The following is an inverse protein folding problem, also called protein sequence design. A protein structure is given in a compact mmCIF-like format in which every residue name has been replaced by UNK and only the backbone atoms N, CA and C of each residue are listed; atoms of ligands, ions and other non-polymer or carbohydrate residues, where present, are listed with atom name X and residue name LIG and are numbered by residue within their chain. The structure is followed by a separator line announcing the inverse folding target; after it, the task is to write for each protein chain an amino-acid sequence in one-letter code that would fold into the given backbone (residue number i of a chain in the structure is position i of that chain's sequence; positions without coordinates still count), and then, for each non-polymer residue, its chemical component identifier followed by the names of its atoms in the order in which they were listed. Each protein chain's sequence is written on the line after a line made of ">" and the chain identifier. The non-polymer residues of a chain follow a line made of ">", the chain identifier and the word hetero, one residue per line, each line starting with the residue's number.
data_IF_503255065069
#
_entry.id   IF_503255065069
#
_cell.length_a   1.000
_cell.length_b   1.000
_cell.length_c   1.000
_cell.angle_alpha   90.00
_cell.angle_beta   90.00
_cell.angle_gamma   90.00
#
_symmetry.space_group_name_H-M   'P 1'
#
loop_
_entity.id
_entity.type
_entity.pdbx_description
1 polymer ?
#
# COMPACT_ATOMS: atom_id res chain seq x y z
N UNK A 1 34.20 16.46 3.06
CA UNK A 1 34.67 16.09 1.54
C UNK A 1 33.14 15.74 1.50
N UNK A 2 32.69 16.66 -0.07
CA UNK A 2 32.17 16.44 -0.75
C UNK A 2 31.30 15.30 -1.75
N UNK A 3 31.30 14.54 -1.72
CA UNK A 3 30.66 13.27 -2.43
C UNK A 3 29.77 13.43 -3.83
N UNK A 4 29.78 13.27 -4.82
CA UNK A 4 29.27 13.77 -6.08
C UNK A 4 28.54 12.14 -6.52
N UNK A 5 27.13 12.22 -6.61
CA UNK A 5 26.14 11.33 -6.96
C UNK A 5 26.98 10.98 -7.86
N UNK A 6 27.62 11.63 -8.97
CA UNK A 6 27.99 11.14 -10.69
C UNK A 6 29.44 10.57 -10.31
N UNK A 7 30.05 10.55 -9.13
CA UNK A 7 31.25 10.02 -9.15
C UNK A 7 30.82 7.91 -9.17
N UNK A 8 31.49 7.34 -10.24
CA UNK A 8 31.31 6.25 -10.63
C UNK A 8 31.82 4.83 -9.23
N UNK A 9 32.69 5.68 -7.88
CA UNK A 9 32.74 4.92 -6.94
C UNK A 9 31.49 4.68 -5.99
N UNK A 10 30.67 5.93 -6.08
CA UNK A 10 29.35 5.71 -4.99
C UNK A 10 28.10 5.32 -6.23
N UNK A 11 28.27 5.88 -7.50
CA UNK A 11 26.77 5.57 -8.18
C UNK A 11 26.60 3.77 -8.86
N UNK A 12 27.45 3.04 -8.58
CA UNK A 12 27.49 1.37 -8.58
C UNK A 12 26.89 1.01 -7.60
N UNK A 13 27.32 1.60 -6.50
CA UNK A 13 26.70 1.02 -5.08
C UNK A 13 25.41 1.19 -4.88
N UNK A 14 24.94 2.59 -5.19
CA UNK A 14 23.51 3.01 -5.33
C UNK A 14 22.79 2.14 -6.07
N UNK A 15 23.51 2.59 -7.44
CA UNK A 15 22.19 1.63 -8.33
C UNK A 15 22.03 0.19 -7.50
N UNK A 16 22.87 -0.19 -7.10
CA UNK A 16 23.03 -1.66 -6.70
C UNK A 16 21.71 -1.84 -5.28
N UNK A 17 21.92 -1.16 -4.25
CA UNK A 17 20.60 -0.40 -3.63
C UNK A 17 19.43 -0.56 -3.87
N UNK A 18 19.14 0.28 -4.67
CA UNK A 18 18.52 0.97 -5.68
C UNK A 18 17.06 -0.36 -6.05
N UNK A 19 17.73 -1.18 -6.91
CA UNK A 19 17.61 -2.29 -7.42
C UNK A 19 17.08 -3.53 -6.41
N UNK A 20 17.88 -3.23 -5.37
CA UNK A 20 17.79 -4.55 -4.30
C UNK A 20 16.33 -3.99 -3.85
N UNK A 21 16.02 -2.66 -3.23
CA UNK A 21 14.67 -1.79 -2.66
C UNK A 21 13.50 -1.71 -3.86
N UNK A 22 13.82 -1.62 -4.84
CA UNK A 22 12.44 -1.98 -5.98
C UNK A 22 12.26 -3.16 -5.59
N UNK A 23 12.81 -4.50 -6.11
CA UNK A 23 12.85 -5.86 -6.15
C UNK A 23 11.86 -6.25 -4.66
N UNK A 24 12.19 -5.66 -3.82
CA UNK A 24 11.65 -6.01 -1.91
C UNK A 24 10.23 -4.95 -2.16
N UNK A 25 10.61 -3.82 -2.79
CA UNK A 25 8.76 -3.36 -2.93
C UNK A 25 7.94 -4.44 -3.36
N UNK A 26 8.75 -4.62 -4.79
CA UNK A 26 7.87 -5.81 -5.65
C UNK A 26 7.29 -6.84 -4.74
N UNK A 27 8.07 -7.49 -3.83
CA UNK A 27 7.72 -8.48 -3.27
C UNK A 27 6.85 -8.50 -2.18
N UNK A 28 6.90 -6.88 -1.82
CA UNK A 28 5.78 -6.65 -0.17
C UNK A 28 4.64 -6.37 -0.96
N UNK A 29 4.66 -5.79 -1.81
CA UNK A 29 3.31 -5.12 -2.64
C UNK A 29 2.70 -6.50 -3.39
N UNK A 30 3.10 -7.44 -3.95
CA UNK A 30 2.77 -8.34 -3.98
C UNK A 30 2.54 -9.49 -3.37
N UNK A 31 3.04 -9.61 -2.22
CA UNK A 31 2.26 -9.85 -1.07
C UNK A 31 1.00 -9.31 -0.52
N UNK A 32 0.96 -8.33 -0.08
CA UNK A 32 -0.30 -7.41 0.29
C UNK A 32 -0.96 -7.76 -1.04
N UNK A 33 -1.38 -7.59 -2.47
CA UNK A 33 -2.50 -8.08 -3.56
C UNK A 33 -3.11 -9.52 -2.91
N UNK A 34 -2.29 -9.96 -2.57
CA UNK A 34 -2.29 -11.52 -3.02
C UNK A 34 -3.23 -11.95 -1.57
N UNK A 35 -3.01 -11.53 -0.28
CA UNK A 35 -3.44 -12.11 0.69
C UNK A 35 -4.49 -10.84 1.71
N UNK A 36 -4.58 -9.61 1.35
CA UNK A 36 -4.99 -9.13 2.44
C UNK A 36 -6.13 -8.20 1.35
N UNK A 37 -6.78 -8.23 -0.23
CA UNK A 37 -7.67 -7.98 -0.34
C UNK A 37 -8.97 -9.46 -0.07
N UNK A 38 -10.33 -8.63 0.37
CA UNK A 38 -11.56 -9.59 0.90
C UNK A 38 -12.40 -9.99 -0.29
N UNK A 39 -12.86 -10.82 0.28
CA UNK A 39 -13.81 -11.75 -1.17
C UNK A 39 -15.23 -10.44 -1.42
N UNK A 40 -14.83 -8.95 -1.28
CA UNK A 40 -16.12 -7.98 -1.70
C UNK A 40 -15.22 -7.03 -2.46
N UNK A 41 -15.26 -6.09 -2.30
CA UNK A 41 -14.83 -4.72 -2.58
C UNK A 41 -13.64 -3.86 -1.56
N UNK A 42 -13.11 -4.72 -0.05
CA UNK A 42 -12.25 -3.83 1.07
C UNK A 42 -11.32 -4.76 1.35
N UNK A 43 -10.61 -4.58 2.16
CA UNK A 43 -9.52 -5.15 2.81
C UNK A 43 -9.46 -5.97 4.06
N UNK A 44 -8.57 -7.16 4.70
CA UNK A 44 -9.46 -7.42 5.36
C UNK A 44 -8.68 -6.45 6.64
N UNK A 45 -9.08 -6.74 8.26
CA UNK A 45 -8.39 -5.59 8.61
C UNK A 45 -6.79 -6.27 9.56
N UNK A 46 -6.98 -7.69 9.93
CA UNK A 46 -5.97 -7.99 10.66
C UNK A 46 -5.91 -9.39 10.18
N UNK A 47 -4.43 -9.40 10.00
CA UNK A 47 -3.93 -10.99 9.63
C UNK A 47 -2.83 -11.38 10.82
N UNK A 48 -3.08 -12.18 11.38
CA UNK A 48 -2.07 -12.69 12.30
C UNK A 48 -0.49 -12.82 11.96
N UNK A 49 0.55 -13.26 13.01
CA UNK A 49 1.65 -13.91 12.83
C UNK A 49 2.02 -14.92 11.67
N UNK A 50 0.65 -15.81 11.56
CA UNK A 50 1.37 -16.74 10.93
C UNK A 50 0.59 -16.94 9.40
N UNK A 51 0.27 -15.85 8.91
CA UNK A 51 -0.47 -15.31 7.91
C UNK A 51 -2.24 -15.85 8.07
N UNK A 52 -2.31 -15.96 9.23
CA UNK A 52 -4.13 -16.09 9.33
C UNK A 52 -4.88 -15.25 9.31
N UNK A 53 -5.96 -14.84 8.74
CA UNK A 53 -7.05 -13.81 8.53
C UNK A 53 -7.97 -13.77 9.41
N UNK A 54 -7.94 -12.65 9.74
CA UNK A 54 -9.11 -12.25 10.72
C UNK A 54 -10.59 -11.75 10.05
N UNK A 55 -11.46 -12.41 9.39
CA UNK A 55 -12.34 -11.90 8.77
C UNK A 55 -13.40 -10.93 9.54
N UNK A 56 -13.50 -11.38 10.61
CA UNK A 56 -14.44 -10.27 11.37
C UNK A 56 -13.96 -9.39 12.01
N UNK A 57 -12.67 -9.38 11.85
CA UNK A 57 -12.28 -7.75 12.76
C UNK A 57 -12.16 -6.20 12.07
N UNK A 58 -12.49 -5.28 13.08
CA UNK A 58 -13.11 -3.95 12.47
C UNK A 58 -12.01 -3.28 11.23
N UNK A 59 -12.43 -2.69 10.22
CA UNK A 59 -11.38 -1.97 9.12
C UNK A 59 -11.47 -0.65 9.82
N UNK A 60 -9.80 -0.08 9.92
CA UNK A 60 -9.78 0.79 10.25
C UNK A 60 -9.28 1.99 9.13
N UNK A 61 -9.45 3.50 9.36
CA UNK A 61 -9.00 4.57 8.69
C UNK A 61 -8.31 4.16 8.10
N UNK A 62 -6.93 4.40 9.25
CA UNK A 62 -5.34 4.52 8.55
C UNK A 62 -5.24 3.79 7.88
N UNK A 63 -5.47 2.50 8.12
CA UNK A 63 -4.96 1.13 7.30
C UNK A 63 -5.18 1.58 5.97
N UNK A 64 -6.44 1.92 5.47
CA UNK A 64 -6.75 2.59 4.27
C UNK A 64 -6.45 3.00 3.61
N UNK A 65 -6.46 4.19 4.62
CA UNK A 65 -5.75 5.89 3.75
C UNK A 65 -3.85 5.30 3.60
N UNK A 66 -3.32 4.11 4.03
CA UNK A 66 -2.14 4.13 4.18
C UNK A 66 -2.20 3.04 2.92
N UNK A 67 -3.00 2.34 2.62
CA UNK A 67 -3.14 1.53 1.59
C UNK A 67 -3.33 2.20 0.27
N UNK A 68 -4.23 3.34 0.03
CA UNK A 68 -3.98 4.24 -0.80
C UNK A 68 -2.85 4.79 -1.44
N UNK A 69 -2.31 5.15 -0.17
CA UNK A 69 -0.96 6.29 0.02
C UNK A 69 -0.15 5.35 -1.34
N UNK A 70 -0.14 4.26 -0.09
CA UNK A 70 1.01 3.07 -0.56
C UNK A 70 1.35 2.65 -2.24
N UNK A 71 -0.06 2.42 -2.51
CA UNK A 71 -0.04 1.81 -4.00
C UNK A 71 -0.81 3.59 -5.09
N UNK A 72 -0.36 4.04 -4.53
CA UNK A 72 -0.69 5.14 -5.64
C UNK A 72 0.89 5.56 -5.93
N UNK A 73 1.35 5.89 -4.47
CA UNK A 73 3.00 6.07 -4.57
C UNK A 73 3.64 5.13 -5.48
N UNK A 74 3.57 3.83 -5.30
CA UNK A 74 4.13 2.49 -6.21
C UNK A 74 3.79 3.14 -7.71
N UNK A 75 2.38 2.84 -8.05
CA UNK A 75 1.75 3.43 -9.57
C UNK A 75 2.17 4.42 -9.78
N UNK A 76 2.63 5.26 -9.25
CA UNK A 76 3.65 6.89 -10.23
C UNK A 76 5.24 6.08 -10.50
N UNK A 77 5.12 5.75 -9.46
CA UNK A 77 6.76 5.38 -9.88
C UNK A 77 7.04 4.01 -10.80
N UNK A 78 6.35 3.65 -10.41
CA UNK A 78 6.43 1.81 -11.45
C UNK A 78 5.26 1.92 -12.67
N UNK A 79 4.33 2.25 -12.80
CA UNK A 79 3.34 2.25 -13.73
C UNK A 79 2.56 1.32 -13.49
N UNK A 80 3.11 0.28 -13.28
CA UNK A 80 2.25 -0.93 -12.83
C UNK A 80 0.13 -0.91 -12.54
N UNK A 81 -0.03 -1.04 -13.40
CA UNK A 81 -1.53 -0.86 -13.09
C UNK A 81 -2.58 -1.98 -11.95
N UNK A 82 -1.58 -2.63 -12.01
CA UNK A 82 -2.27 -3.61 -10.51
C UNK A 82 -2.01 -2.84 -9.13
N UNK A 83 -1.26 -1.82 -9.23
CA UNK A 83 -1.50 -0.79 -7.94
C UNK A 83 -2.46 0.22 -7.83
N UNK A 84 -2.35 0.74 -9.56
CA UNK A 84 -3.71 1.65 -9.52
C UNK A 84 -5.00 0.60 -9.11
N UNK A 85 -5.22 -0.28 -9.57
CA UNK A 85 -6.53 -1.06 -8.85
C UNK A 85 -6.30 -1.32 -7.32
N UNK A 86 -5.20 -1.81 -6.75
CA UNK A 86 -5.45 -1.26 -5.16
C UNK A 86 -5.69 0.26 -4.68
N UNK A 87 -5.16 1.08 -5.43
CA UNK A 87 -5.21 2.32 -4.72
C UNK A 87 -7.19 2.88 -5.25
N UNK A 88 -7.22 2.43 -6.31
CA UNK A 88 -8.77 2.59 -6.40
C UNK A 88 -9.79 2.03 -5.86
N UNK A 89 -9.17 0.74 -5.35
CA UNK A 89 -10.45 -0.14 -4.53
C UNK A 89 -10.42 0.63 -3.29
N UNK A 90 -9.15 1.47 -2.17
CA UNK A 90 -8.98 1.44 -1.36
C UNK A 90 -9.95 2.72 -1.34
N UNK A 91 -9.83 3.47 -2.20
CA UNK A 91 -10.15 5.08 -2.25
C UNK A 91 -12.06 4.83 -2.46
N UNK A 92 -12.30 3.77 -3.20
CA UNK A 92 -13.58 3.39 -3.71
C UNK A 92 -14.30 3.09 -2.03
N UNK A 93 -13.67 2.37 -1.43
CA UNK A 93 -14.15 1.74 -0.42
C UNK A 93 -14.37 2.54 1.14
N UNK A 94 -13.14 4.06 1.19
CA UNK A 94 -13.01 5.08 1.89
C UNK A 94 -14.79 5.85 1.87
N UNK A 95 -14.57 6.26 0.64
CA UNK A 95 -15.77 7.04 -0.26
C UNK A 95 -17.08 5.95 0.28
N UNK A 96 -17.48 4.96 -0.21
CA UNK A 96 -18.29 4.62 0.44
C UNK A 96 -18.79 3.82 2.12
N UNK A 97 -17.56 3.15 2.22
CA UNK A 97 -18.00 2.80 3.79
C UNK A 97 -17.42 3.66 5.02
N UNK A 98 -16.39 4.83 4.98
CA UNK A 98 -15.81 5.46 5.87
C UNK A 98 -16.31 7.51 5.89
N UNK A 99 -17.09 7.22 4.83
CA UNK A 99 -17.36 8.80 4.90
C UNK A 99 -18.51 8.91 5.56
N UNK A 100 -18.71 10.06 6.63
CA UNK A 100 -19.79 9.78 7.34
C UNK A 100 -21.00 11.06 6.79
N UNK A 101 -21.71 10.73 5.70
CA UNK A 101 -22.32 11.26 4.88
C UNK A 101 -23.49 12.52 5.88
N UNK A 102 -23.52 12.03 7.24
CA UNK A 102 -24.72 12.77 7.86
C UNK A 102 -23.99 14.20 8.48
N UNK A 103 -23.06 13.71 9.61
CA UNK A 103 -22.30 14.40 10.51
C UNK A 103 -20.82 15.11 10.19
N UNK A 104 -20.26 14.59 8.36
CA UNK A 104 -19.53 15.14 8.10
C UNK A 104 -17.96 14.36 8.62
N UNK A 105 -17.10 14.10 8.00
CA UNK A 105 -15.54 13.39 8.39
C UNK A 105 -15.59 12.37 7.99
N UNK A 106 -14.91 11.17 8.40
CA UNK A 106 -14.41 10.46 8.39
C UNK A 106 -14.99 9.03 9.97
N UNK A 107 -15.64 7.83 9.45
CA UNK A 107 -15.90 6.86 10.89
C UNK A 107 -14.23 6.65 11.07
N UNK A 108 -13.95 6.29 12.54
CA UNK A 108 -12.49 5.86 12.75
C UNK A 108 -12.49 4.10 12.17
N UNK A 109 -13.17 3.56 12.35
CA UNK A 109 -12.93 2.04 12.03
C UNK A 109 -14.74 1.77 11.88
N UNK A 110 -15.04 0.69 10.65
CA UNK A 110 -15.96 0.67 10.11
C UNK A 110 -15.78 -1.56 10.28
#
# INVERSE_FOLDING_TARGET
>A
MIVRLTDSSVKEPLQRYRSQAEAELASVLDWWMQYIPDDEDGFHGEIDRYNKLKADAPRGLVLYSRILWTFSAAYIHTRNREYLFMAERAYRYLIKHFQDTVNGGMYWSV
#
